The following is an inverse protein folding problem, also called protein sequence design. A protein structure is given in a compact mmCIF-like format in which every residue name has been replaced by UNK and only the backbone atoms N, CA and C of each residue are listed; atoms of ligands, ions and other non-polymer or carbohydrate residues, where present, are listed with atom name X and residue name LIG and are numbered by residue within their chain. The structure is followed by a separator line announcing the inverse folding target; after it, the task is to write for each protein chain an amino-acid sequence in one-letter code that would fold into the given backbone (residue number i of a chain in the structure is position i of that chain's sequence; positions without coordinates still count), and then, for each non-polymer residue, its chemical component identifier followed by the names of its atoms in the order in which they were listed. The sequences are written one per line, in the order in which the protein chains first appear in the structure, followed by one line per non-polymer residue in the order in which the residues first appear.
data_IF_156192173227
#
_entry.id   IF_156192173227
#
_cell.length_a   1.000
_cell.length_b   1.000
_cell.length_c   1.000
_cell.angle_alpha   90.00
_cell.angle_beta   90.00
_cell.angle_gamma   90.00
#
_symmetry.space_group_name_H-M   'P 1'
#
loop_
_entity.id
_entity.type
_entity.pdbx_description
1 polymer ?
#
# COMPACT_ATOMS: atom_id res chain seq x y z
N UNK A 1 -3.33 18.93 5.30
CA UNK A 1 -5.09 18.47 5.03
C UNK A 1 -5.01 17.55 5.41
N UNK A 2 -6.28 17.26 6.34
CA UNK A 2 -7.06 16.48 6.63
C UNK A 2 -8.42 15.99 6.49
N UNK A 3 -9.38 15.15 6.49
CA UNK A 3 -10.38 14.50 6.84
C UNK A 3 -11.08 15.05 7.53
N UNK A 4 -12.88 15.40 7.82
CA UNK A 4 -13.57 15.10 8.50
C UNK A 4 -13.39 14.05 9.56
N UNK A 5 -12.79 12.87 9.12
CA UNK A 5 -12.74 11.49 10.24
C UNK A 5 -11.29 11.46 10.42
N UNK A 6 -10.80 12.92 10.48
CA UNK A 6 -8.71 12.97 10.90
C UNK A 6 -7.91 12.19 10.34
N UNK A 7 -8.13 11.68 9.46
CA UNK A 7 -7.09 11.31 8.25
C UNK A 7 -6.91 12.11 7.36
N UNK A 8 -5.49 11.78 7.02
CA UNK A 8 -4.63 13.20 6.45
C UNK A 8 -5.57 12.07 4.91
N UNK A 9 -5.35 13.55 4.12
CA UNK A 9 -6.08 13.44 2.77
C UNK A 9 -5.16 12.40 1.83
N UNK A 10 -5.39 12.07 1.37
CA UNK A 10 -4.46 11.23 0.12
C UNK A 10 -4.47 11.96 -1.40
N UNK A 11 -3.46 11.74 -2.31
CA UNK A 11 -3.44 12.08 -3.33
C UNK A 11 -3.72 11.28 -4.54
N UNK A 12 -4.15 11.59 -5.52
CA UNK A 12 -4.83 10.75 -7.01
C UNK A 12 -3.63 11.14 -7.79
N UNK A 13 -2.87 9.85 -8.49
CA UNK A 13 -2.18 9.83 -9.56
C UNK A 13 -2.83 9.65 -10.76
N UNK A 14 -3.66 10.50 -11.27
CA UNK A 14 -4.44 9.76 -12.77
C UNK A 14 -3.51 10.38 -13.98
N UNK A 15 -2.65 9.36 -14.75
CA UNK A 15 -2.25 9.55 -15.69
C UNK A 15 -2.20 8.37 -16.99
N UNK A 16 -2.18 8.75 -18.08
CA UNK A 16 -2.53 7.20 -18.97
C UNK A 16 -1.46 6.43 -18.88
N UNK A 17 -1.68 5.34 -19.44
CA UNK A 17 -0.84 4.35 -19.51
C UNK A 17 0.42 4.45 -20.25
N UNK A 18 1.56 3.76 -19.96
CA UNK A 18 2.96 3.71 -20.40
C UNK A 18 3.09 5.65 -20.58
N UNK A 19 2.83 6.63 -19.58
CA UNK A 19 3.41 7.48 -19.01
C UNK A 19 4.75 7.87 -18.19
N UNK A 20 4.95 6.46 -17.42
CA UNK A 20 5.58 6.49 -15.84
C UNK A 20 5.39 6.60 -14.84
N UNK A 21 4.32 6.30 -14.19
CA UNK A 21 3.55 6.30 -12.98
C UNK A 21 4.26 5.51 -11.82
N UNK A 22 4.58 4.49 -12.94
CA UNK A 22 5.29 3.80 -11.69
C UNK A 22 6.76 4.18 -11.15
N UNK A 23 7.41 5.36 -11.91
CA UNK A 23 8.69 5.67 -11.69
C UNK A 23 8.42 7.02 -10.73
N UNK A 24 6.82 7.75 -11.11
CA UNK A 24 6.44 8.67 -10.10
C UNK A 24 6.29 8.25 -8.88
N UNK A 25 5.41 6.90 -8.84
CA UNK A 25 5.38 6.30 -7.16
C UNK A 25 6.83 5.95 -6.74
N UNK A 26 7.63 5.34 -7.43
CA UNK A 26 9.52 5.69 -7.05
C UNK A 26 9.66 6.74 -6.15
N UNK A 27 9.78 7.29 -7.14
CA UNK A 27 10.04 8.82 -6.35
C UNK A 27 9.45 9.29 -5.12
N UNK A 28 8.23 8.99 -5.46
CA UNK A 28 7.04 9.34 -3.93
C UNK A 28 7.64 8.42 -2.79
N UNK A 29 7.90 7.44 -3.08
CA UNK A 29 8.92 6.30 -1.93
C UNK A 29 10.09 6.41 -1.29
N UNK A 30 11.43 7.05 -2.47
CA UNK A 30 12.28 7.38 -2.37
C UNK A 30 12.51 8.70 -2.06
N UNK A 31 11.50 9.63 -2.06
CA UNK A 31 11.63 10.82 -1.10
C UNK A 31 11.62 10.85 0.05
N UNK A 32 10.52 10.28 0.54
CA UNK A 32 10.00 9.72 1.51
C UNK A 32 10.95 8.83 2.91
N UNK A 33 11.57 8.17 1.60
CA UNK A 33 13.32 7.10 2.16
C UNK A 33 13.88 8.36 2.98
N UNK A 34 14.42 9.33 1.58
CA UNK A 34 15.20 10.41 2.48
C UNK A 34 14.98 11.11 3.70
N UNK A 35 13.40 11.35 3.50
CA UNK A 35 12.81 11.82 4.76
C UNK A 35 13.00 11.61 5.97
N UNK A 36 13.57 10.23 5.89
CA UNK A 36 13.65 9.09 7.35
C UNK A 36 12.15 8.32 7.27
N UNK A 37 11.58 8.64 6.28
CA UNK A 37 10.14 7.84 6.37
C UNK A 37 10.85 6.00 5.23
N UNK A 38 11.21 5.53 6.82
CA UNK A 38 12.25 4.12 5.90
C UNK A 38 11.28 3.23 5.69
N UNK A 39 9.80 3.13 5.47
CA UNK A 39 9.00 1.73 5.52
C UNK A 39 7.95 2.51 4.98
N UNK A 40 7.60 1.83 3.80
CA UNK A 40 6.30 1.96 2.87
C UNK A 40 5.67 0.75 2.35
N UNK A 41 4.56 0.97 1.70
CA UNK A 41 3.58 -0.33 1.04
C UNK A 41 3.47 -0.04 -0.25
N UNK A 42 3.27 -1.01 -1.72
CA UNK A 42 3.09 -0.97 -2.90
C UNK A 42 2.27 -2.18 -2.92
N UNK A 43 0.58 -1.26 -2.65
CA UNK A 43 -0.76 -2.60 -2.82
C UNK A 43 -0.77 -2.16 -4.77
N UNK A 44 -1.00 -3.71 -5.00
CA UNK A 44 -1.36 -3.68 -6.49
C UNK A 44 -1.73 -4.83 -7.03
N UNK A 45 -2.08 -5.13 -8.60
CA UNK A 45 -3.68 -5.93 -8.58
C UNK A 45 -2.53 -7.45 -9.15
N UNK A 46 -1.45 -8.07 -9.47
CA UNK A 46 -0.88 -8.72 -9.15
C UNK A 46 0.52 -8.80 -8.82
N UNK A 47 0.97 -10.03 -8.48
CA UNK A 47 2.29 -10.32 -7.70
C UNK A 47 3.53 -9.74 -9.19
N UNK A 48 3.50 -10.04 -9.73
CA UNK A 48 4.36 -9.90 -11.16
C UNK A 48 5.05 -8.63 -11.40
N UNK A 49 3.97 -7.62 -10.71
CA UNK A 49 4.48 -6.44 -10.65
C UNK A 49 4.96 -5.63 -9.84
N UNK A 50 5.82 -6.90 -9.08
CA UNK A 50 7.01 -6.60 -8.15
C UNK A 50 8.14 -6.01 -8.73
N UNK A 51 8.10 -6.95 -9.75
CA UNK A 51 9.40 -6.75 -10.82
C UNK A 51 9.56 -5.60 -11.28
N UNK A 52 8.80 -4.72 -12.09
CA UNK A 52 8.16 -3.68 -12.42
C UNK A 52 8.11 -2.63 -10.88
N UNK A 53 7.98 -3.20 -10.06
CA UNK A 53 8.76 -1.89 -8.53
C UNK A 53 10.05 -1.63 -8.43
N UNK A 54 10.40 -2.65 -8.30
CA UNK A 54 11.25 -2.89 -8.40
C UNK A 54 12.56 -2.23 -9.57
N UNK A 55 12.12 -2.53 -10.63
CA UNK A 55 12.12 -1.76 -12.22
C UNK A 55 12.60 -0.55 -12.00
N UNK A 56 11.29 -0.03 -11.73
CA UNK A 56 10.96 1.28 -11.35
C UNK A 56 12.03 2.38 -10.20
N UNK A 57 11.87 1.56 -9.25
CA UNK A 57 13.19 2.47 -8.01
C UNK A 57 14.49 1.81 -8.46
N UNK A 58 15.15 0.96 -9.21
CA UNK A 58 16.57 0.83 -9.84
C UNK A 58 16.92 1.88 -10.38
N UNK A 59 15.60 2.37 -11.41
CA UNK A 59 15.92 3.34 -12.65
C UNK A 59 16.02 4.44 -12.19
N UNK A 60 15.35 5.01 -10.96
CA UNK A 60 15.60 6.43 -10.67
C UNK A 60 16.68 6.40 -9.52
N UNK A 61 17.62 5.21 -9.37
CA UNK A 61 18.90 4.93 -8.70
C UNK A 61 18.77 4.91 -7.15
N UNK A 62 17.15 4.57 -6.76
CA UNK A 62 16.78 4.00 -5.87
C UNK A 62 17.16 2.57 -4.86
N UNK A 63 18.19 2.23 -5.43
CA UNK A 63 18.49 0.99 -5.45
C UNK A 63 19.11 0.58 -3.90
N UNK A 64 18.88 1.30 -2.73
CA UNK A 64 19.55 1.00 -1.39
C UNK A 64 17.60 0.31 -0.67
N UNK A 65 16.58 0.62 -1.71
CA UNK A 65 15.36 0.20 -0.79
C UNK A 65 14.90 -1.08 -1.38
N UNK A 66 14.75 -1.83 -0.86
CA UNK A 66 14.58 -3.57 -1.07
C UNK A 66 13.12 -3.17 -1.02
N UNK A 67 12.94 -4.35 -2.08
CA UNK A 67 11.24 -4.65 -2.39
C UNK A 67 10.95 -6.00 -1.53
N UNK A 68 10.08 -6.28 -1.04
CA UNK A 68 9.88 -7.77 -0.47
C UNK A 68 8.46 -7.99 -0.51
N UNK A 69 7.90 -9.24 -1.40
CA UNK A 69 6.53 -9.66 -1.36
C UNK A 69 6.13 -10.30 -0.54
N UNK A 70 4.86 -9.63 0.20
CA UNK A 70 4.44 -9.91 1.18
C UNK A 70 3.80 -11.61 1.97
N UNK A 71 3.86 -11.73 0.76
CA UNK A 71 3.15 -13.53 0.44
C UNK A 71 4.55 -13.90 0.63
N UNK A 72 5.52 -13.61 0.98
CA UNK A 72 6.69 -14.95 0.92
C UNK A 72 6.83 -14.61 2.37
N UNK A 73 6.35 -13.69 3.55
CA UNK A 73 6.57 -13.48 5.25
C UNK A 73 5.63 -14.29 6.07
N UNK A 74 6.06 -15.44 6.68
CA UNK A 74 5.45 -15.88 7.77
C UNK A 74 4.75 -14.90 8.12
N UNK A 75 3.53 -15.42 9.16
CA UNK A 75 2.43 -14.68 10.00
C UNK A 75 2.60 -14.57 11.07
N UNK A 76 4.00 -13.74 11.24
CA UNK A 76 4.53 -13.50 12.46
C UNK A 76 4.85 -12.32 12.39
N UNK A 77 6.23 -11.65 13.54
CA UNK A 77 6.89 -10.50 13.27
C UNK A 77 7.06 -9.58 12.28
N UNK A 78 6.88 -9.13 11.63
CA UNK A 78 7.67 -8.88 9.86
C UNK A 78 9.20 -8.07 10.43
N UNK A 79 9.23 -7.73 11.58
CA UNK A 79 10.59 -6.93 12.16
C UNK A 79 11.54 -7.81 12.78
N UNK A 80 10.67 -9.34 13.12
CA UNK A 80 11.05 -10.59 13.61
C UNK A 80 11.94 -10.96 13.07
N UNK A 81 12.61 -12.08 13.68
CA UNK A 81 13.85 -12.88 13.71
C UNK A 81 13.38 -13.67 11.97
N UNK A 82 11.90 -13.78 12.25
CA UNK A 82 11.46 -15.36 11.27
C UNK A 82 11.54 -14.32 9.69
N UNK A 83 11.32 -12.87 9.60
CA UNK A 83 11.13 -11.76 8.40
C UNK A 83 12.29 -11.61 7.91
N UNK A 84 12.72 -10.42 9.15
CA UNK A 84 13.77 -9.83 9.22
C UNK A 84 13.54 -8.41 8.26
N UNK A 85 12.41 -7.99 8.14
CA UNK A 85 11.86 -6.73 7.29
C UNK A 85 12.22 -5.62 8.39
N UNK A 86 12.95 -4.88 8.44
CA UNK A 86 13.04 -3.27 9.46
C UNK A 86 12.93 -2.02 8.32
N UNK A 87 13.15 -1.94 7.32
CA UNK A 87 12.87 -1.05 6.27
C UNK A 87 12.82 -1.64 4.80
N UNK A 88 12.57 -0.45 3.69
CA UNK A 88 11.86 -1.02 2.64
C UNK A 88 10.82 -0.67 2.15
N UNK A 89 10.33 -1.49 0.99
CA UNK A 89 9.03 -1.11 0.55
C UNK A 89 8.17 -2.57 0.12
N UNK A 90 7.46 -2.84 1.21
CA UNK A 90 6.31 -4.42 0.94
C UNK A 90 5.85 -3.91 -0.37
N UNK A 91 5.98 -4.97 -1.05
CA UNK A 91 5.01 -4.95 -2.25
C UNK A 91 3.98 -6.32 -1.86
N UNK A 92 2.33 -6.19 -2.55
CA UNK A 92 1.42 -6.78 -1.87
C UNK A 92 0.57 -6.69 -2.87
N UNK A 93 -0.49 -7.58 -3.35
CA UNK A 93 -1.83 -7.54 -3.86
C UNK A 93 -2.92 -7.50 -2.60
N UNK A 94 -3.84 -6.65 -3.57
CA UNK A 94 -5.58 -6.60 -2.87
C UNK A 94 -6.14 -7.67 -2.40
N UNK A 95 -5.40 -8.82 -2.93
CA UNK A 95 -6.23 -10.20 -2.68
C UNK A 95 -5.22 -10.85 -1.84
N UNK A 96 -3.43 -10.37 -1.29
CA UNK A 96 -2.32 -10.88 -0.42
C UNK A 96 -3.00 -9.81 0.82
N UNK A 97 -3.74 -9.00 0.94
CA UNK A 97 -4.02 -7.84 1.83
C UNK A 97 -5.24 -8.43 2.86
N UNK A 98 -6.17 -9.68 2.29
CA UNK A 98 -7.27 -9.82 2.78
C UNK A 98 -6.72 -11.19 3.20
N UNK A 99 -5.75 -12.21 3.03
CA UNK A 99 -4.95 -13.12 3.48
C UNK A 99 -4.94 -13.47 5.16
N UNK A 100 -5.00 -14.83 5.81
CA UNK A 100 -5.13 -14.86 7.02
C UNK A 100 -4.47 -16.23 7.62
N UNK A 101 -4.33 -16.84 8.77
CA UNK A 101 -3.63 -18.08 8.92
C UNK A 101 -4.41 -18.31 10.25
N UNK A 102 -5.25 -19.55 10.36
CA UNK A 102 -5.82 -20.16 11.34
C UNK A 102 -4.65 -20.53 12.62
N UNK A 103 -3.62 -20.99 12.15
CA UNK A 103 -2.49 -21.43 12.94
C UNK A 103 -1.81 -20.14 13.71
N UNK A 104 -1.79 -19.22 13.46
CA UNK A 104 -1.42 -17.74 13.94
C UNK A 104 -1.77 -17.07 14.79
N UNK A 105 -1.17 -16.67 15.74
CA UNK A 105 -1.99 -16.19 17.02
C UNK A 105 -2.17 -14.71 17.34
N UNK A 106 -2.74 -14.55 17.70
CA UNK A 106 -3.30 -12.88 18.22
C UNK A 106 -3.53 -11.82 17.16
N UNK A 107 -2.52 -10.99 17.22
CA UNK A 107 -2.28 -9.88 16.43
C UNK A 107 -1.39 -10.09 15.35
N UNK A 108 -1.20 -11.42 15.08
CA UNK A 108 -0.10 -12.01 13.16
C UNK A 108 -1.59 -12.46 12.91
N UNK A 109 -2.90 -12.47 12.96
CA UNK A 109 -3.71 -13.64 12.34
C UNK A 109 -4.09 -13.41 10.95
N UNK A 110 -4.25 -12.30 10.86
CA UNK A 110 -4.57 -11.69 9.40
C UNK A 110 -3.10 -10.72 8.81
N UNK A 111 -3.24 -10.77 7.35
CA UNK A 111 -2.34 -9.98 6.84
C UNK A 111 -2.38 -8.33 7.35
N UNK A 112 -3.63 -8.20 7.11
CA UNK A 112 -4.04 -6.51 7.53
C UNK A 112 -3.01 -6.18 9.12
N UNK A 113 -3.53 -6.92 10.11
CA UNK A 113 -3.07 -6.97 11.88
C UNK A 113 -1.72 -6.16 11.56
N UNK A 114 -0.88 -7.89 10.81
CA UNK A 114 0.11 -7.99 10.26
C UNK A 114 1.41 -6.73 10.06
N UNK A 115 0.88 -6.41 8.96
CA UNK A 115 0.88 -4.90 8.32
C UNK A 115 0.90 -3.63 9.36
N UNK A 116 0.09 -3.49 10.08
CA UNK A 116 -0.32 -2.55 10.85
C UNK A 116 0.58 -2.47 11.90
N UNK A 117 0.87 -3.76 12.48
CA UNK A 117 1.61 -3.81 13.57
C UNK A 117 2.84 -3.63 13.59
N UNK A 118 3.47 -3.87 12.56
CA UNK A 118 4.76 -3.69 11.41
C UNK A 118 4.89 -2.11 11.67
N UNK A 119 4.48 -1.03 10.87
CA UNK A 119 4.54 0.30 10.48
C UNK A 119 3.94 0.88 11.94
N UNK A 120 2.79 0.60 12.66
CA UNK A 120 2.92 1.34 14.21
C UNK A 120 2.16 2.04 13.92
N UNK A 121 0.93 2.58 15.08
CA UNK A 121 0.01 3.74 15.51
C UNK A 121 0.39 5.14 14.50
N UNK A 122 1.30 5.43 15.06
CA UNK A 122 2.33 6.93 15.03
C UNK A 122 2.79 6.92 13.25
N UNK A 123 2.97 5.85 12.43
CA UNK A 123 3.70 5.96 11.07
C UNK A 123 2.66 7.30 10.13
N UNK A 124 3.47 7.84 9.49
CA UNK A 124 3.31 8.55 8.78
C UNK A 124 4.36 8.37 7.32
N UNK A 125 4.57 7.16 6.90
CA UNK A 125 4.86 6.81 5.70
C UNK A 125 4.01 6.56 4.91
N UNK A 126 4.67 6.04 3.46
CA UNK A 126 4.09 6.34 2.09
C UNK A 126 2.88 4.99 2.31
N UNK A 127 2.21 4.33 1.73
CA UNK A 127 0.96 3.43 1.62
C UNK A 127 0.62 4.00 -0.22
N UNK A 128 0.85 3.24 -1.16
CA UNK A 128 0.21 3.25 -2.89
C UNK A 128 -0.46 2.27 -3.01
N UNK A 129 -1.72 2.62 -3.28
CA UNK A 129 -2.89 1.95 -4.06
C UNK A 129 -2.53 1.97 -5.57
N UNK A 130 -1.66 1.01 -6.33
CA UNK A 130 -1.42 1.03 -7.20
C UNK A 130 -3.02 0.29 -7.91
N UNK A 131 -3.20 1.02 -9.13
CA UNK A 131 -4.62 0.27 -9.99
C UNK A 131 -5.28 0.55 -9.12
N UNK A 132 -5.56 1.51 -8.42
CA UNK A 132 -6.61 1.65 -7.51
C UNK A 132 -8.31 1.53 -7.67
N UNK A 133 -8.13 2.10 -9.46
CA UNK A 133 -9.78 1.26 -10.48
C UNK A 133 -10.08 0.19 -9.15
N UNK A 134 -9.00 -0.75 -9.56
CA UNK A 134 -9.72 -2.16 -8.91
C UNK A 134 -9.92 -2.32 -7.69
N UNK A 135 -9.28 -1.59 -6.80
CA UNK A 135 -9.83 -1.58 -5.25
C UNK A 135 -11.23 -0.91 -5.09
N UNK A 136 -12.25 -0.64 -6.35
CA UNK A 136 -13.47 0.11 -6.27
C UNK A 136 -14.43 -0.15 -5.78
N UNK A 137 -14.17 -1.29 -4.65
CA UNK A 137 -15.32 -1.11 -3.74
C UNK A 137 -15.02 -0.60 -2.37
N UNK A 138 -14.13 0.61 -2.79
CA UNK A 138 -13.81 1.69 -1.49
C UNK A 138 -15.03 2.93 -0.92
N UNK A 139 -15.39 2.58 -1.64
CA UNK A 139 -16.76 4.10 -1.96
C UNK A 139 -18.03 3.41 -3.12
N UNK A 140 -18.96 2.82 -2.16
CA UNK A 140 -19.77 2.18 -2.56
C UNK A 140 -20.88 3.08 -3.54
N UNK A 141 -20.87 2.73 -4.92
CA UNK A 141 -21.72 3.13 -5.80
C UNK A 141 -22.96 2.58 -5.49
N UNK A 142 -24.27 3.66 -5.13
CA UNK A 142 -25.60 3.72 -4.32
C UNK A 142 -25.91 1.39 -4.63
N UNK A 143 -25.83 1.05 -3.59
CA UNK A 143 -26.32 0.07 -3.27
C UNK A 143 -25.33 -1.36 -3.56
N UNK A 144 -24.26 -1.31 -3.75
CA UNK A 144 -23.25 -2.66 -3.18
C UNK A 144 -22.63 -2.57 -2.42
N UNK A 145 -22.46 -3.77 -1.86
CA UNK A 145 -21.79 -4.12 -0.61
C UNK A 145 -20.30 -3.49 -0.83
N UNK A 146 -19.10 -3.65 0.07
CA UNK A 146 -17.97 -3.30 0.08
C UNK A 146 -17.11 -4.62 -0.20
N UNK A 147 -16.09 -4.97 -1.39
CA UNK A 147 -15.29 -6.38 -1.33
C UNK A 147 -14.83 -6.69 0.17
N UNK A 148 -14.33 -7.33 0.65
CA UNK A 148 -13.30 -7.73 1.07
C UNK A 148 -11.72 -6.91 1.39
N UNK A 149 -11.53 -7.29 0.30
CA UNK A 149 -10.55 -5.99 0.06
C UNK A 149 -10.55 -4.50 -0.16
N UNK A 150 -11.24 -4.16 -0.40
CA UNK A 150 -11.98 -2.40 -0.22
C UNK A 150 -12.03 -2.27 1.52
N UNK A 151 -12.72 -3.04 1.97
CA UNK A 151 -12.73 -3.08 3.63
C UNK A 151 -11.42 -3.24 4.08
N UNK A 152 -10.57 -4.19 3.77
CA UNK A 152 -9.15 -3.84 4.45
C UNK A 152 -8.40 -3.09 3.80
N UNK A 153 -8.58 -2.21 2.62
CA UNK A 153 -7.73 -1.45 2.54
C UNK A 153 -8.47 -0.09 3.27
N UNK A 154 -9.78 0.11 3.22
CA UNK A 154 -10.14 1.11 4.48
C UNK A 154 -9.63 0.89 6.22
N UNK A 155 -9.97 -0.30 6.35
CA UNK A 155 -9.22 -0.50 7.73
C UNK A 155 -7.90 0.07 7.26
N UNK A 156 -6.53 -0.12 6.60
CA UNK A 156 -5.81 -0.10 6.78
C UNK A 156 -5.67 1.65 6.89
N UNK A 157 -6.44 2.26 5.90
CA UNK A 157 -6.38 3.56 6.35
C UNK A 157 -6.86 4.39 7.43
N UNK A 158 -7.70 3.86 8.26
CA UNK A 158 -8.15 4.23 9.39
C UNK A 158 -7.18 3.54 10.53
N UNK A 159 -6.47 3.00 10.61
CA UNK A 159 -5.93 2.38 11.48
C UNK A 159 -3.90 2.99 11.47
N UNK A 160 -3.82 3.75 10.18
CA UNK A 160 -3.04 4.72 9.82
C UNK A 160 -2.94 5.88 9.37
N UNK A 161 -3.87 7.21 10.20
CA UNK A 161 -4.42 8.04 10.20
C UNK A 161 -3.53 9.12 9.35
N UNK A 162 -2.18 8.72 9.72
CA UNK A 162 -1.42 10.08 9.93
C UNK A 162 -0.50 9.46 8.23
N UNK A 163 -0.59 8.31 7.76
CA UNK A 163 0.47 7.86 6.62
C UNK A 163 -0.19 8.43 4.86
N UNK A 164 0.43 8.68 4.69
CA UNK A 164 0.67 9.59 3.25
C UNK A 164 0.06 8.86 2.12
N UNK A 165 -1.34 8.66 2.25
CA UNK A 165 -1.87 7.77 0.90
C UNK A 165 -2.18 8.48 -0.78
N UNK A 166 -1.09 7.13 -1.24
CA UNK A 166 -0.94 7.80 -2.80
C UNK A 166 -2.16 6.62 -3.85
N UNK A 167 -3.13 7.53 -4.05
CA UNK A 167 -3.93 6.39 -4.98
C UNK A 167 -3.30 6.62 -6.54
N UNK A 168 -2.82 5.61 -7.42
CA UNK A 168 -2.11 5.74 -9.06
C UNK A 168 -3.09 4.87 -9.37
N UNK A 169 -3.92 5.65 -10.51
CA UNK A 169 -4.97 4.76 -11.48
C UNK A 169 -4.80 5.99 -13.10
N UNK A 170 -4.56 4.33 -14.34
CA UNK A 170 -4.82 4.90 -15.46
C UNK A 170 -6.17 5.44 -15.69
N UNK A 171 -6.96 4.86 -15.50
CA UNK A 171 -8.46 5.22 -15.40
C UNK A 171 -9.66 5.92 -14.34
N UNK A 172 -8.87 6.28 -12.87
CA UNK A 172 -9.32 6.47 -11.86
C UNK A 172 -9.91 7.64 -11.86
N UNK A 173 -8.83 8.96 -13.02
CA UNK A 173 -9.72 10.90 -13.54
C UNK A 173 -10.41 10.73 -14.10
N UNK A 174 -11.23 9.20 -15.16
CA UNK A 174 -12.57 9.96 -15.44
C UNK A 174 -13.38 9.71 -15.22
N UNK A 175 -13.72 9.94 -13.67
CA UNK A 175 -14.72 9.55 -13.22
C UNK A 175 -15.03 11.24 -12.26
N UNK A 176 -15.77 12.50 -12.32
CA UNK A 176 -15.63 13.30 -11.69
C UNK A 176 -15.87 13.24 -10.16
N UNK A 177 -16.73 12.14 -9.52
CA UNK A 177 -17.14 11.78 -8.18
C UNK A 177 -16.32 10.94 -7.39
N UNK A 178 -14.97 10.94 -7.85
CA UNK A 178 -13.68 10.34 -6.92
C UNK A 178 -12.70 11.27 -6.44
N UNK A 179 -12.75 12.41 -7.47
CA UNK A 179 -11.77 13.78 -6.67
C UNK A 179 -12.65 14.54 -5.16
#
# INVERSE_FOLDING_TARGET
MRLPSNERAGYLIGDGAGVGKGRTIACIIFENYLLGRKRSIWLSVSADLRYDAERDLRDIGAKNIKVYALNKFKYSKIGGKENDVKKGCIFATYSSLIGECRSAKGKYRTRLKQLIQWFGQDYDGVIVLDECHRAKNLVPTSGSKPTKTGRSVMELQKALPNARIVYASATGATEPRNM
#
